data_IF_825464013594
#
_entry.id   IF_825464013594
#
_cell.length_a   1.000
_cell.length_b   1.000
_cell.length_c   1.000
_cell.angle_alpha   90.00
_cell.angle_beta   90.00
_cell.angle_gamma   90.00
#
_symmetry.space_group_name_H-M   'P 1'
#
loop_
_entity.id
_entity.type
_entity.pdbx_description
1 polymer ?
#
# COMPACT_ATOMS: atom_id res chain seq x y z
N UNK A 1 -12.00 3.05 -9.74
CA UNK A 1 -12.29 1.55 -9.04
C UNK A 1 -12.39 0.50 -9.53
N UNK A 2 -12.91 0.08 -10.43
CA UNK A 2 -13.05 -1.58 -10.63
C UNK A 2 -11.51 -1.70 -11.15
N UNK A 3 -11.04 -0.81 -12.11
CA UNK A 3 -9.79 -1.22 -13.03
C UNK A 3 -8.58 -1.39 -11.85
N UNK A 4 -8.20 -0.74 -11.07
CA UNK A 4 -7.63 -1.30 -9.98
C UNK A 4 -7.89 -2.13 -9.10
N UNK A 5 -8.98 -2.52 -8.78
CA UNK A 5 -9.56 -3.66 -8.28
C UNK A 5 -8.98 -5.14 -8.74
N UNK A 6 -9.04 -4.74 -10.30
CA UNK A 6 -8.78 -5.74 -11.04
C UNK A 6 -7.08 -6.25 -10.77
N UNK A 7 -6.30 -4.89 -10.71
CA UNK A 7 -4.92 -4.96 -11.06
C UNK A 7 -4.08 -5.05 -9.80
N UNK A 8 -4.27 -4.81 -8.61
CA UNK A 8 -4.09 -4.08 -7.28
C UNK A 8 -4.73 -5.00 -6.18
N UNK A 9 -3.65 -5.44 -5.06
CA UNK A 9 -4.27 -5.85 -3.99
C UNK A 9 -5.42 -5.10 -3.13
N UNK A 10 -6.43 -5.37 -3.30
CA UNK A 10 -7.76 -4.76 -2.60
C UNK A 10 -8.83 -5.00 -3.61
N UNK A 11 -10.09 -4.92 -2.95
CA UNK A 11 -11.04 -4.93 -3.60
C UNK A 11 -11.89 -3.47 -4.07
N UNK A 12 -12.55 -3.69 -6.00
CA UNK A 12 -13.22 -2.68 -5.84
C UNK A 12 -13.93 -1.47 -4.69
N UNK A 13 -14.72 -1.94 -3.83
CA UNK A 13 -14.81 -1.37 -2.89
C UNK A 13 -13.85 -0.31 -1.80
N UNK A 14 -12.57 -1.03 -1.63
CA UNK A 14 -11.81 -0.22 -1.02
C UNK A 14 -10.76 0.55 -1.82
N UNK A 15 -10.96 0.24 -3.18
CA UNK A 15 -10.70 1.73 -4.40
C UNK A 15 -11.67 2.88 -4.37
N UNK A 16 -12.80 2.42 -4.34
CA UNK A 16 -14.12 3.38 -3.73
C UNK A 16 -13.79 4.12 -2.72
N UNK A 17 -13.76 3.28 -1.67
CA UNK A 17 -13.25 4.28 -0.45
C UNK A 17 -12.31 5.05 -0.41
N UNK A 18 -10.98 4.43 -1.31
CA UNK A 18 -10.01 5.29 -1.08
C UNK A 18 -10.15 6.90 -2.13
N UNK A 19 -10.94 6.54 -3.29
CA UNK A 19 -11.62 7.82 -4.03
C UNK A 19 -12.56 8.87 -2.92
N UNK A 20 -13.16 8.07 -2.62
CA UNK A 20 -14.31 8.91 -1.86
C UNK A 20 -13.23 9.81 -0.38
N UNK A 21 -12.54 9.26 -0.30
CA UNK A 21 -11.28 9.97 1.23
C UNK A 21 -10.84 10.89 -0.16
N UNK A 22 -10.15 10.81 -1.21
CA UNK A 22 -9.26 12.05 -2.01
C UNK A 22 -10.42 13.11 -1.78
N UNK A 23 -11.69 12.55 -2.21
CA UNK A 23 -12.77 13.65 -2.36
C UNK A 23 -12.83 14.58 -1.35
N UNK A 24 -13.07 13.73 -0.18
CA UNK A 24 -13.25 14.53 1.13
C UNK A 24 -12.25 15.24 1.61
N UNK A 25 -10.44 15.22 1.31
CA UNK A 25 -9.76 16.04 1.27
C UNK A 25 -10.01 16.82 0.20
N UNK A 26 -10.73 17.16 -0.07
CA UNK A 26 -10.42 18.36 -1.10
C UNK A 26 -9.89 18.08 -2.87
N UNK A 27 -9.46 16.60 -3.14
CA UNK A 27 -8.92 16.65 -4.29
C UNK A 27 -10.03 16.86 -5.28
N UNK A 28 -10.04 17.60 -6.44
CA UNK A 28 -11.23 17.29 -7.01
C UNK A 28 -10.78 15.91 -8.13
N UNK A 29 -12.48 15.45 -8.48
CA UNK A 29 -12.70 14.19 -9.02
C UNK A 29 -11.99 14.23 -10.36
N UNK A 30 -11.47 14.79 -10.94
CA UNK A 30 -10.82 14.78 -12.63
C UNK A 30 -9.83 14.89 -12.20
N UNK A 31 -9.12 15.26 -11.15
CA UNK A 31 -7.59 15.07 -10.74
C UNK A 31 -7.18 13.69 -10.40
N UNK A 32 -8.38 13.20 -9.50
CA UNK A 32 -8.18 11.51 -9.38
C UNK A 32 -8.48 10.49 -10.12
N UNK A 33 -8.94 10.45 -11.13
CA UNK A 33 -9.70 10.63 -12.56
C UNK A 33 -8.05 10.51 -13.37
N UNK A 34 -7.79 11.48 -13.48
CA UNK A 34 -6.40 12.31 -14.23
C UNK A 34 -5.53 11.74 -13.65
N UNK A 35 -5.11 10.81 -12.61
CA UNK A 35 -3.90 10.31 -12.50
C UNK A 35 -3.50 9.34 -10.96
N UNK A 36 -4.20 10.75 -9.64
CA UNK A 36 -3.80 11.31 -8.41
C UNK A 36 -4.31 9.92 -7.73
N UNK A 37 -5.36 9.14 -8.47
CA UNK A 37 -5.91 7.60 -7.93
C UNK A 37 -5.36 6.63 -7.92
N UNK A 38 -4.96 6.58 -9.40
CA UNK A 38 -4.06 5.44 -9.74
C UNK A 38 -2.49 5.47 -9.01
N UNK A 39 -1.82 7.05 -8.88
CA UNK A 39 -0.25 7.12 -8.32
C UNK A 39 -0.85 6.94 -6.48
N UNK A 40 -1.80 7.02 -6.01
CA UNK A 40 -2.24 6.86 -4.56
C UNK A 40 -2.49 5.45 -4.15
N UNK A 41 -3.13 5.00 -5.24
CA UNK A 41 -3.03 3.08 -5.49
C UNK A 41 -2.03 1.99 -5.43
N UNK A 42 -0.75 2.60 -5.91
CA UNK A 42 0.33 2.33 -5.85
C UNK A 42 0.82 2.40 -4.78
N UNK A 43 1.03 4.03 -4.64
CA UNK A 43 1.79 4.17 -3.07
C UNK A 43 1.22 3.40 -1.84
N UNK A 44 -0.24 3.00 -2.03
CA UNK A 44 -0.97 2.03 -1.18
C UNK A 44 0.08 1.01 -1.00
N UNK A 45 0.34 0.15 -2.39
CA UNK A 45 0.53 -1.46 -2.25
C UNK A 45 2.20 -1.15 -2.09
N UNK A 46 3.10 -0.18 -1.64
CA UNK A 46 4.46 0.01 -1.51
C UNK A 46 4.76 -0.08 0.13
N UNK A 47 3.66 1.36 0.48
CA UNK A 47 3.60 1.30 1.65
C UNK A 47 3.08 0.72 3.11
N UNK A 48 2.33 -0.45 2.27
CA UNK A 48 1.37 -1.83 2.85
C UNK A 48 0.14 -1.21 3.60
N UNK A 49 -0.19 0.14 2.98
CA UNK A 49 -1.21 0.90 3.57
C UNK A 49 -2.73 0.33 3.04
N UNK A 50 -3.89 0.45 3.42
CA UNK A 50 -5.04 -0.18 3.06
C UNK A 50 -5.08 1.51 2.01
N UNK A 51 -6.14 1.10 0.93
CA UNK A 51 -6.11 2.12 -0.10
C UNK A 51 -7.17 3.34 0.67
N UNK A 52 -7.47 3.56 1.51
CA UNK A 52 -7.97 4.65 2.22
C UNK A 52 -7.28 5.78 3.11
N UNK A 53 -6.08 4.58 4.47
CA UNK A 53 -5.15 5.07 4.66
C UNK A 53 -4.17 6.03 3.80
N UNK A 54 -3.72 5.31 2.73
CA UNK A 54 -3.32 6.18 1.60
C UNK A 54 -3.73 7.15 1.15
N UNK A 55 -4.80 7.37 0.79
CA UNK A 55 -5.71 8.62 0.03
C UNK A 55 -5.70 9.55 1.18
N UNK A 56 -5.83 9.62 2.49
CA UNK A 56 -5.73 10.77 3.64
C UNK A 56 -4.18 11.02 3.73
N UNK A 57 -3.23 10.10 3.69
CA UNK A 57 -1.45 10.04 3.61
C UNK A 57 -1.39 11.06 2.09
N UNK A 58 -2.07 10.42 1.31
CA UNK A 58 -1.49 11.18 0.03
C UNK A 58 -2.09 12.68 0.16
N UNK A 59 -3.32 13.34 0.26
CA UNK A 59 -3.73 13.99 0.44
C UNK A 59 -2.89 15.28 1.14
N UNK A 60 -2.74 14.70 2.37
CA UNK A 60 -1.84 15.56 3.61
C UNK A 60 -0.51 15.93 3.21
N UNK A 61 0.29 15.25 2.26
CA UNK A 61 1.29 15.04 1.57
C UNK A 61 1.47 15.68 0.45
N UNK A 62 0.55 16.27 -0.24
CA UNK A 62 0.10 17.02 -1.20
C UNK A 62 0.00 18.12 -0.81
N UNK A 63 -0.73 18.39 0.52
CA UNK A 63 -0.53 19.88 0.55
C UNK A 63 0.24 20.35 1.70
N UNK A 64 0.73 19.20 2.56
CA UNK A 64 2.23 19.62 2.96
C UNK A 64 3.37 20.14 1.97
N UNK A 65 3.30 19.79 0.64
CA UNK A 65 4.50 19.94 -0.51
C UNK A 65 4.13 20.66 -1.38
N UNK A 66 2.99 20.98 -1.57
CA UNK A 66 2.29 22.18 -2.26
C UNK A 66 2.53 21.43 -3.90
N UNK A 67 2.69 19.79 -3.71
CA UNK A 67 2.65 19.39 -5.24
C UNK A 67 1.23 19.44 -6.14
N UNK A 68 1.57 19.72 -7.04
CA UNK A 68 0.48 19.46 -8.41
C UNK A 68 0.00 18.23 -8.30
N UNK A 69 -1.04 18.35 -8.73
CA UNK A 69 -2.12 17.02 -8.95
C UNK A 69 -1.11 16.00 -9.91
N UNK A 70 -1.06 16.69 -11.20
CA UNK A 70 -0.27 15.83 -12.47
C UNK A 70 1.13 15.41 -11.99
N UNK A 71 1.55 15.84 -10.65
CA UNK A 71 3.06 15.43 -10.31
C UNK A 71 2.73 14.65 -9.24
N UNK A 72 1.93 14.41 -8.55
CA UNK A 72 1.62 13.46 -7.37
C UNK A 72 2.29 12.15 -7.52
N UNK A 73 2.61 11.61 -8.77
CA UNK A 73 3.19 10.42 -9.27
C UNK A 73 4.45 10.09 -8.54
N UNK A 74 5.39 11.69 -9.16
CA UNK A 74 7.18 11.94 -8.92
C UNK A 74 7.06 12.04 -7.20
N UNK A 75 6.29 12.67 -6.94
CA UNK A 75 5.79 12.47 -5.01
C UNK A 75 5.98 11.89 -4.60
N UNK A 76 4.74 10.50 -4.75
CA UNK A 76 4.96 9.27 -4.49
C UNK A 76 6.04 8.27 -4.57
N UNK A 77 6.76 8.71 -6.00
CA UNK A 77 8.14 8.21 -6.48
C UNK A 77 9.13 8.51 -4.93
N UNK A 78 9.24 10.34 -5.02
CA UNK A 78 10.33 10.40 -4.10
C UNK A 78 10.06 9.51 -2.67
N UNK A 79 8.76 9.91 -2.15
CA UNK A 79 8.55 9.01 -0.77
C UNK A 79 8.65 7.82 -0.58
N UNK A 80 8.10 6.69 -1.91
CA UNK A 80 8.77 4.97 -1.22
C UNK A 80 10.41 4.96 -1.62
N UNK A 81 11.17 6.18 -2.70
CA UNK A 81 12.63 6.08 -2.81
C UNK A 81 12.98 6.32 -0.73
N UNK A 82 13.04 7.24 -0.03
CA UNK A 82 12.63 7.51 0.93
C UNK A 82 12.46 6.53 2.42
N UNK A 83 10.99 5.66 1.89
CA UNK A 83 10.81 4.86 2.70
C UNK A 83 12.18 3.18 2.34
N UNK A 84 12.35 3.26 1.43
CA UNK A 84 13.31 2.03 0.74
C UNK A 84 14.77 2.06 1.54
N UNK A 85 14.74 3.92 1.67
CA UNK A 85 16.07 4.24 2.79
C UNK A 85 15.81 4.48 4.52
N UNK A 86 14.92 3.93 4.94
CA UNK A 86 14.24 2.96 6.60
C UNK A 86 13.48 4.63 6.46
N UNK A 87 13.52 5.39 5.91
CA UNK A 87 11.94 7.22 6.77
C UNK A 87 11.10 6.16 6.80
N UNK A 88 10.22 6.13 7.57
CA UNK A 88 8.56 5.77 7.60
C UNK A 88 7.61 6.52 7.43
N UNK A 89 6.58 6.50 6.69
CA UNK A 89 5.69 7.28 6.42
C UNK A 89 5.43 8.65 7.13
N UNK A 90 5.04 7.79 8.33
CA UNK A 90 5.00 8.86 9.54
C UNK A 90 6.10 10.23 9.73
N UNK A 91 7.15 9.81 9.64
CA UNK A 91 8.46 11.01 9.60
C UNK A 91 8.57 11.63 8.65
N UNK A 92 8.34 10.74 7.20
CA UNK A 92 8.17 12.03 6.09
C UNK A 92 7.07 12.79 6.18
N UNK A 93 5.87 12.54 6.26
CA UNK A 93 4.87 13.51 6.62
C UNK A 93 4.66 14.30 7.47
N UNK A 94 5.32 14.26 8.63
CA UNK A 94 5.71 15.15 9.72
C UNK A 94 6.34 16.27 9.22
N UNK A 95 7.95 15.51 8.52
CA UNK A 95 8.95 16.15 8.20
C UNK A 95 8.32 17.49 7.50
N UNK A 96 7.53 16.68 5.98
CA UNK A 96 7.19 17.81 5.29
C UNK A 96 6.49 18.77 5.96
N UNK A 97 5.27 18.34 6.51
CA UNK A 97 4.51 19.38 7.13
C UNK A 97 5.15 20.09 8.24
N UNK A 98 6.24 19.88 8.72
CA UNK A 98 6.81 21.52 9.60
C UNK A 98 7.49 22.08 8.73
N UNK A 99 8.21 21.37 7.46
CA UNK A 99 9.15 22.23 6.76
C UNK A 99 8.19 22.87 5.67
N UNK A 100 6.97 22.89 5.67
CA UNK A 100 6.15 23.39 4.53
C UNK A 100 6.39 24.95 4.13
N UNK A 101 6.76 25.65 5.77
CA UNK A 101 6.46 27.00 5.21
C UNK A 101 7.59 27.69 4.63
N UNK A 102 8.81 26.41 4.13
CA UNK A 102 9.85 26.73 3.86
C UNK A 102 10.43 25.89 2.65
N UNK A 103 9.12 25.62 2.07
CA UNK A 103 9.64 24.82 0.72
C UNK A 103 9.31 25.58 -0.61
N UNK A 104 8.56 26.40 -0.08
CA UNK A 104 8.75 27.41 -1.67
C UNK A 104 9.77 28.51 -1.54
N UNK A 105 10.65 28.78 -0.29
CA UNK A 105 12.11 29.29 -0.67
C UNK A 105 13.07 28.09 -1.12
N UNK A 106 12.96 26.71 -0.78
CA UNK A 106 13.79 25.76 -1.64
C UNK A 106 13.77 25.92 -3.20
N UNK A 107 12.33 25.50 -3.32
CA UNK A 107 11.77 25.56 -4.84
C UNK A 107 10.74 26.29 -4.56
N UNK A 108 10.00 26.38 -6.48
CA UNK A 108 8.58 27.22 -6.50
C UNK A 108 7.96 26.40 -6.46
N UNK A 109 8.59 25.21 -7.25
CA UNK A 109 7.61 23.83 -7.53
C UNK A 109 7.82 23.02 -6.45
N UNK A 110 6.66 22.37 -6.19
CA UNK A 110 6.37 21.79 -5.12
C UNK A 110 6.93 19.96 -5.11
N UNK A 111 6.95 19.43 -6.19
CA UNK A 111 7.48 18.02 -6.16
C UNK A 111 9.25 18.44 -6.55
N UNK A 112 9.73 19.41 -7.01
CA UNK A 112 11.36 19.82 -7.05
C UNK A 112 11.94 20.07 -5.50
N UNK A 113 10.63 20.98 -5.07
CA UNK A 113 10.84 21.16 -3.37
C UNK A 113 11.28 19.64 -2.54
N UNK A 114 10.26 19.12 -3.11
CA UNK A 114 10.19 17.84 -2.22
C UNK A 114 11.31 17.10 -2.53
N UNK A 115 11.69 16.69 -3.63
CA UNK A 115 12.73 16.02 -3.88
C UNK A 115 14.54 16.35 -3.56
N UNK A 116 14.35 17.58 -3.21
CA UNK A 116 15.19 18.55 -2.87
C UNK A 116 15.68 18.34 -0.84
N UNK A 117 14.45 17.94 -0.81
CA UNK A 117 14.56 18.28 0.94
C UNK A 117 14.49 16.33 1.21
N UNK A 118 13.92 15.85 0.39
CA UNK A 118 13.49 13.92 0.78
C UNK A 118 15.08 13.67 1.20
N UNK A 119 16.13 13.77 0.64
CA UNK A 119 17.17 13.21 1.12
C UNK A 119 18.26 13.51 2.30
N UNK A 120 17.51 15.32 2.77
CA UNK A 120 17.72 15.65 4.23
C UNK A 120 17.04 14.86 5.53
N UNK A 121 16.13 14.58 4.87
CA UNK A 121 14.85 13.24 5.59
C UNK A 121 15.63 11.99 6.50
N UNK A 122 15.84 11.78 5.00
CA UNK A 122 16.77 10.44 5.05
C UNK A 122 18.01 10.49 5.95
N UNK A 123 18.50 11.40 5.67
CA UNK A 123 19.91 11.72 6.35
C UNK A 123 19.51 11.98 7.96
N UNK A 124 18.81 12.83 8.29
CA UNK A 124 17.89 12.65 9.97
C UNK A 124 17.75 11.64 10.47
N UNK A 125 17.00 10.79 9.57
CA UNK A 125 16.24 9.59 10.39
C UNK A 125 16.98 8.51 10.29
N UNK A 126 18.76 8.66 9.50
CA UNK A 126 19.71 7.88 9.94
C UNK A 126 20.44 7.94 11.42
N UNK A 127 20.11 9.70 11.23
CA UNK A 127 20.68 9.23 12.90
C UNK A 127 19.78 9.72 14.57
N UNK A 128 18.96 9.08 13.49
CA UNK A 128 17.70 8.66 15.07
C UNK A 128 16.66 9.90 15.25
N UNK A 129 17.00 11.02 14.50
CA UNK A 129 15.99 12.12 14.89
C UNK A 129 14.71 11.56 14.01
N UNK A 130 13.21 11.74 14.72
CA UNK A 130 12.37 11.80 14.45
C UNK A 130 11.45 12.91 13.02
N UNK A 131 10.79 12.42 12.52
CA UNK A 131 10.40 13.67 11.02
C UNK A 131 9.83 14.96 11.99
N UNK A 132 9.04 14.82 13.01
CA UNK A 132 8.96 16.48 13.10
C UNK A 132 10.23 17.09 13.89
N UNK A 133 10.38 16.93 14.84
CA UNK A 133 12.22 17.28 15.36
C UNK A 133 12.85 17.98 14.16
N UNK A 134 13.14 16.82 13.07
CA UNK A 134 13.80 17.30 12.17
C UNK A 134 13.11 18.57 11.24
N UNK A 135 12.05 18.10 11.10
CA UNK A 135 11.05 19.34 10.02
C UNK A 135 11.78 20.86 10.72
N UNK A 136 11.16 20.97 12.00
CA UNK A 136 11.16 22.11 12.84
C UNK A 136 12.08 22.26 12.76
N UNK A 137 13.64 21.74 13.07
CA UNK A 137 15.26 21.88 12.87
C UNK A 137 15.37 22.70 11.96
N UNK A 138 15.11 21.95 10.40
CA UNK A 138 15.76 22.25 9.43
C UNK A 138 14.63 24.09 8.65
N UNK A 139 13.13 23.73 9.03
CA UNK A 139 13.02 25.07 9.15
C UNK A 139 13.64 26.33 9.75
N UNK A 140 13.74 25.66 11.24
CA UNK A 140 14.72 26.92 11.97
C UNK A 140 15.81 27.33 11.22
N UNK A 141 16.68 26.63 10.64
CA UNK A 141 17.43 26.70 9.79
C UNK A 141 17.98 27.88 8.79
N UNK A 142 16.88 27.12 8.25
CA UNK A 142 16.49 28.39 6.78
C UNK A 142 16.12 29.53 7.25
N UNK A 143 14.91 29.74 8.27
CA UNK A 143 14.72 30.87 8.28
C UNK A 143 15.62 31.56 9.28
N UNK A 144 16.08 31.16 10.24
CA UNK A 144 17.35 32.11 10.79
C UNK A 144 18.73 32.29 10.03
N UNK A 145 19.19 31.35 8.69
CA UNK A 145 19.98 31.74 8.10
C UNK A 145 19.80 33.06 7.35
N UNK A 146 18.40 33.19 6.92
CA UNK A 146 17.98 34.46 6.33
C UNK A 146 17.94 35.72 6.97
N UNK A 147 18.14 35.62 8.48
CA UNK A 147 17.92 37.02 8.93
C UNK A 147 19.16 37.58 9.20
N UNK A 148 19.43 38.71 8.33
CA UNK A 148 20.03 39.63 7.98
C UNK A 148 21.19 40.43 9.28
N UNK A 149 19.96 40.62 10.28
CA UNK A 149 20.54 41.02 11.37
C UNK A 149 21.45 40.03 12.52
N UNK A 150 21.19 38.45 12.50
CA UNK A 150 22.08 37.70 12.80
C UNK A 150 22.77 37.60 12.14
N UNK A 151 22.90 37.16 10.86
CA UNK A 151 24.08 36.61 10.18
C UNK A 151 25.24 38.10 10.56
N UNK A 152 24.83 39.12 9.80
CA UNK A 152 25.45 40.24 10.12
C UNK A 152 26.62 40.45 11.45
N UNK A 153 25.44 40.38 12.17
CA UNK A 153 26.22 40.48 13.84
C UNK A 153 27.32 39.21 14.23
N UNK A 154 26.68 38.18 13.83
CA UNK A 154 27.99 36.98 13.92
C UNK A 154 28.75 37.04 13.02
N UNK A 155 28.79 37.66 11.47
CA UNK A 155 29.82 37.97 11.14
C UNK A 155 30.86 39.26 11.27
N UNK A 156 30.46 40.03 11.71
CA UNK A 156 31.30 41.03 12.88
C UNK A 156 31.73 40.32 13.73
N UNK A 157 31.37 39.71 14.52
CA UNK A 157 32.28 38.83 15.88
C UNK A 157 33.41 38.01 15.12
N UNK A 158 33.09 37.47 14.20
CA UNK A 158 34.08 36.79 13.70
C UNK A 158 35.38 36.85 13.08
N UNK A 159 34.49 38.53 12.42
CA UNK A 159 36.11 39.45 11.84
C UNK A 159 36.81 39.69 12.90
N UNK A 160 36.08 39.88 14.51
CA UNK A 160 36.84 41.13 15.07
C UNK A 160 37.80 39.94 15.89
N UNK A 161 37.48 38.56 16.14
CA UNK A 161 38.30 37.47 16.14
C UNK A 161 38.87 36.63 14.90
N UNK A 162 39.28 37.25 13.87
CA UNK A 162 40.07 36.59 12.86
C UNK A 162 40.23 35.60 12.41
N UNK A 163 38.50 34.97 12.31
CA UNK A 163 38.59 33.84 11.97
C UNK A 163 38.45 33.27 10.45
N UNK A 164 38.47 33.86 9.97
CA UNK A 164 38.37 34.61 8.37
C UNK A 164 37.40 33.66 7.72
N UNK A 165 35.65 34.07 8.45
CA UNK A 165 34.88 32.81 7.80
C UNK A 165 34.01 33.87 8.09
N UNK A 166 33.05 34.21 7.04
CA UNK A 166 31.68 35.04 6.45
C UNK A 166 31.22 34.19 5.95
N UNK A 167 29.84 34.55 6.66
CA UNK A 167 28.14 33.55 5.73
C UNK A 167 27.59 34.35 5.29
N UNK A 168 26.65 34.02 4.10
CA UNK A 168 25.76 34.76 3.29
C UNK A 168 25.13 33.16 2.60
N UNK A 169 23.74 33.40 3.09
CA UNK A 169 23.00 32.19 2.87
C UNK A 169 21.96 32.69 1.85
N UNK A 170 22.31 34.05 1.35
CA UNK A 170 21.18 34.35 0.25
C UNK A 170 22.18 33.89 -1.42
N UNK A 171 20.78 34.35 -1.81
CA UNK A 171 21.52 34.58 -3.79
C UNK A 171 22.15 35.89 -3.83
N UNK A 172 21.86 36.74 -2.99
CA UNK A 172 22.92 38.00 -3.14
C UNK A 172 21.84 39.31 -3.47
N UNK A 173 20.70 38.64 -3.84
CA UNK A 173 19.68 39.16 -4.38
C UNK A 173 18.15 39.49 -3.00
N UNK A 174 18.55 39.01 -1.72
CA UNK A 174 18.27 38.97 -0.73
C UNK A 174 16.90 37.54 -0.01
N UNK A 175 16.76 36.63 -1.39
CA UNK A 175 16.58 35.47 -1.44
C UNK A 175 16.87 34.32 -0.98
N UNK A 176 16.71 33.36 -0.74
CA UNK A 176 17.19 32.27 0.35
C UNK A 176 18.29 31.29 -1.14
N UNK A 177 19.46 31.05 -0.79
CA UNK A 177 20.69 30.93 -1.87
C UNK A 177 20.57 29.67 -2.66
N UNK A 178 19.36 28.68 -1.90
CA UNK A 178 19.44 27.19 -2.21
C UNK A 178 20.26 26.52 -1.18
N UNK A 179 19.68 25.38 -1.51
CA UNK A 179 20.43 24.49 -0.24
C UNK A 179 21.96 24.09 -0.82
N UNK A 180 22.69 24.16 -1.78
CA UNK A 180 23.74 24.50 -2.35
C UNK A 180 24.50 25.09 -1.39
N UNK A 181 24.21 26.45 -1.45
CA UNK A 181 24.70 27.79 -0.83
C UNK A 181 24.65 27.35 0.64
N UNK A 182 23.24 26.73 0.97
CA UNK A 182 23.15 26.41 2.84
C UNK A 182 24.78 25.52 2.69
N UNK A 183 24.43 24.61 2.56
CA UNK A 183 25.81 23.45 2.10
C UNK A 183 27.42 24.43 2.23
N UNK A 184 27.71 24.91 1.55
CA UNK A 184 28.54 25.89 1.45
C UNK A 184 28.98 26.48 2.26
N UNK A 185 27.44 27.52 3.06
CA UNK A 185 27.81 28.08 4.12
C UNK A 185 28.27 27.49 5.48
N UNK A 186 27.40 26.73 5.83
CA UNK A 186 27.55 25.83 6.52
C UNK A 186 29.34 24.78 6.84
N UNK A 187 29.80 24.59 5.55
CA UNK A 187 31.06 23.92 5.65
C UNK A 187 32.34 24.77 5.79
N UNK A 188 32.13 26.08 5.91
CA UNK A 188 32.91 27.10 6.68
C UNK A 188 33.26 26.97 7.98
N UNK A 189 31.95 26.65 8.61
CA UNK A 189 32.44 26.41 10.45
C UNK A 189 33.17 24.90 10.53
N UNK A 190 33.39 24.67 9.89
CA UNK A 190 34.42 23.12 9.66
C UNK A 190 35.63 23.41 10.47
N UNK A 191 36.15 24.59 9.74
CA UNK A 191 37.42 24.88 9.96
C UNK A 191 37.61 25.95 11.56
N UNK A 192 36.18 26.12 12.03
CA UNK A 192 35.89 26.51 13.84
C UNK A 192 36.16 25.46 14.55
N UNK A 193 36.98 25.71 15.27
CA UNK A 193 37.17 25.13 16.86
C UNK A 193 35.66 24.34 17.56
N UNK A 194 35.34 23.48 18.53
CA UNK A 194 34.00 23.30 18.88
C UNK A 194 33.62 23.90 19.45
N UNK A 195 34.35 24.80 20.18
CA UNK A 195 33.91 26.28 21.04
C UNK A 195 33.41 27.23 19.88
N UNK A 196 34.24 27.69 19.40
CA UNK A 196 33.85 28.83 18.36
C UNK A 196 32.43 28.50 17.66
N UNK A 197 32.74 27.63 17.23
CA UNK A 197 31.85 26.72 16.43
C UNK A 197 30.49 26.66 16.79
N UNK A 198 30.32 26.35 18.18
CA UNK A 198 29.17 26.18 18.99
C UNK A 198 28.83 27.60 19.08
N UNK A 199 29.26 28.44 19.57
CA UNK A 199 29.27 29.84 19.68
C UNK A 199 28.39 30.30 18.46
N UNK A 200 28.98 30.03 17.24
CA UNK A 200 28.42 30.84 16.26
C UNK A 200 26.94 30.34 15.65
N UNK A 201 26.82 28.93 15.79
CA UNK A 201 25.70 27.90 16.03
C UNK A 201 24.39 28.38 16.50
N UNK A 202 24.92 28.63 17.68
CA UNK A 202 23.65 28.91 19.08
C UNK A 202 23.66 30.70 18.56
N UNK A 203 24.30 31.67 18.04
CA UNK A 203 23.76 32.75 17.51
C UNK A 203 23.37 32.88 16.46
N UNK A 204 23.33 32.08 15.59
CA UNK A 204 22.06 32.30 14.59
C UNK A 204 21.03 31.05 14.57
N UNK A 205 21.39 30.56 14.99
CA UNK A 205 20.20 29.09 15.18
C UNK A 205 19.17 29.26 16.31
N UNK A 206 19.79 29.46 17.38
CA UNK A 206 19.63 29.47 18.66
C UNK A 206 20.18 27.95 19.50
N UNK A 207 19.46 27.85 20.35
CA UNK A 207 20.51 26.89 21.58
C UNK A 207 19.55 25.71 21.63
N UNK A 208 18.73 25.17 20.98
CA UNK A 208 17.60 24.20 21.35
C UNK A 208 18.18 23.27 20.62
N UNK A 209 18.01 22.09 21.62
CA UNK A 209 18.88 20.94 21.54
C UNK A 209 18.66 19.62 19.57
N UNK A 210 17.86 20.14 19.46
CA UNK A 210 17.25 19.27 17.61
C UNK A 210 17.83 20.39 16.96
N UNK A 211 17.88 21.78 17.01
CA UNK A 211 18.31 22.53 16.03
C UNK A 211 19.36 22.54 15.79
N UNK A 212 20.54 22.18 16.76
CA UNK A 212 21.88 22.39 16.91
C UNK A 212 22.24 20.92 16.42
N UNK A 213 21.47 19.86 16.52
CA UNK A 213 22.05 18.70 15.72
C UNK A 213 21.93 18.46 14.58
N UNK A 214 20.30 19.04 14.02
CA UNK A 214 20.34 18.73 12.56
C UNK A 214 21.42 20.19 11.92
N UNK A 215 22.01 21.27 12.54
CA UNK A 215 22.66 22.19 11.78
C UNK A 215 24.39 21.54 11.93
N UNK A 216 24.51 20.88 13.11
CA UNK A 216 25.75 19.82 13.22
C UNK A 216 25.88 18.30 11.99
N UNK A 217 24.77 18.00 12.14
CA UNK A 217 24.62 17.01 11.13
C UNK A 217 24.57 17.44 9.65
N UNK A 218 24.48 18.74 9.21
CA UNK A 218 24.53 19.04 8.21
C UNK A 218 26.01 19.52 7.87
N UNK A 219 26.56 20.18 8.58
CA UNK A 219 28.04 20.76 8.70
C UNK A 219 28.72 19.31 8.22
N UNK A 220 28.41 18.57 9.33
CA UNK A 220 29.55 16.88 9.46
C UNK A 220 29.25 16.24 7.98
N UNK A 221 28.30 16.21 7.40
CA UNK A 221 28.05 14.69 6.25
C UNK A 221 27.91 16.19 5.52
N UNK A 222 27.62 16.88 5.36
CA UNK A 222 27.61 18.12 3.97
C UNK A 222 26.91 17.86 2.90
N UNK A 223 27.64 18.63 1.90
CA UNK A 223 27.00 18.34 0.70
C UNK A 223 26.97 17.15 -0.16
N UNK A 224 28.27 16.32 0.62
CA UNK A 224 28.69 14.63 -0.09
C UNK A 224 27.45 13.80 1.18
N UNK A 225 27.33 13.98 1.78
CA UNK A 225 26.47 13.40 2.31
C UNK A 225 25.33 13.08 1.54
N UNK A 226 25.00 14.66 1.70
CA UNK A 226 23.56 14.71 1.05
C UNK A 226 23.28 14.10 -0.82
N UNK A 227 24.44 13.98 -1.33
CA UNK A 227 24.90 14.14 -2.86
C UNK A 227 24.74 12.17 -2.69
N UNK A 228 25.54 11.53 -1.46
CA UNK A 228 25.38 10.06 -1.81
C UNK A 228 23.77 9.34 -1.37
N UNK A 229 23.32 9.81 -0.17
CA UNK A 229 21.53 9.79 -0.33
C UNK A 229 20.96 10.27 -1.53
N UNK A 230 21.17 11.25 -2.44
CA UNK A 230 20.51 11.54 -3.39
C UNK A 230 20.90 10.23 -4.61
N UNK A 231 22.27 10.35 -4.55
CA UNK A 231 22.24 9.07 -5.58
C UNK A 231 21.87 7.53 -5.32
N UNK A 232 21.84 7.39 -4.27
CA UNK A 232 21.02 6.14 -3.22
C UNK A 232 19.68 6.51 -3.61
N UNK A 233 18.75 7.27 -3.67
CA UNK A 233 17.55 7.14 -3.94
C UNK A 233 17.25 7.24 -5.55
N UNK A 234 18.37 8.17 -6.28
CA UNK A 234 18.15 7.69 -8.16
C UNK A 234 18.49 6.42 -8.41
N UNK A 235 19.31 5.82 -7.73
CA UNK A 235 19.54 4.33 -8.19
C UNK A 235 18.17 3.20 -8.10
N UNK A 236 16.98 3.92 -7.24
CA UNK A 236 16.00 2.82 -6.97
C UNK A 236 15.21 2.72 -7.69
N UNK A 237 14.33 2.00 -8.17
CA UNK A 237 13.14 1.46 -9.26
C UNK A 237 11.91 2.58 -8.48
N UNK A 238 11.94 2.91 -9.79
CA UNK A 238 10.52 3.80 -9.60
C UNK A 238 9.79 3.82 -9.35
N UNK A 239 8.22 3.87 -8.50
CA UNK A 239 7.26 3.36 -8.28
C UNK A 239 6.34 2.62 -8.95
N UNK A 240 5.98 2.82 -10.45
CA UNK A 240 5.65 2.18 -11.13
C UNK A 240 6.44 0.72 -11.59
N UNK A 241 7.68 1.17 -11.45
CA UNK A 241 8.33 -0.76 -11.75
C UNK A 241 8.36 -1.65 -11.01
N UNK A 242 8.57 -0.83 -9.61
CA UNK A 242 8.55 -1.48 -8.39
C UNK A 242 6.55 -2.23 -8.49
N UNK A 243 5.83 -1.74 -8.59
CA UNK A 243 4.36 -2.12 -8.67
C UNK A 243 4.16 -2.99 -9.54
N UNK A 244 4.88 -2.87 -10.66
CA UNK A 244 4.71 -3.85 -11.67
C UNK A 244 5.86 -4.96 -11.91
N UNK A 245 6.50 -4.55 -10.65
CA UNK A 245 7.54 -6.24 -10.55
C UNK A 245 6.56 -6.85 -9.18
N UNK A 246 6.22 -6.33 -8.70
CA UNK A 246 5.21 -7.14 -7.52
C UNK A 246 4.10 -7.62 -8.24
N UNK A 247 3.32 -6.92 -8.97
CA UNK A 247 2.19 -7.47 -9.54
C UNK A 247 2.90 -8.82 -10.91
N UNK A 248 3.69 -8.56 -11.11
CA UNK A 248 4.81 -9.45 -12.19
C UNK A 248 4.57 -10.97 -11.02
N UNK A 249 5.26 -10.62 -10.02
CA UNK A 249 5.59 -11.77 -9.09
C UNK A 249 4.15 -12.59 -8.17
N UNK A 250 3.26 -11.47 -8.27
CA UNK A 250 1.77 -12.52 -7.81
C UNK A 250 1.56 -12.75 -9.15
N UNK A 251 1.25 -12.38 -10.55
CA UNK A 251 0.81 -13.35 -11.72
C UNK A 251 1.78 -14.52 -11.45
N UNK A 252 3.18 -15.04 -11.63
CA UNK A 252 3.50 -16.01 -12.01
C UNK A 252 3.49 -16.81 -10.53
N UNK A 253 3.18 -16.17 -9.33
CA UNK A 253 2.86 -17.06 -7.99
C UNK A 253 1.49 -17.68 -8.76
N UNK A 254 0.41 -16.94 -9.04
CA UNK A 254 -0.87 -17.47 -9.24
C UNK A 254 -0.77 -18.56 -10.82
N UNK A 255 0.07 -17.99 -11.67
CA UNK A 255 0.45 -18.89 -12.56
C UNK A 255 1.06 -20.41 -12.07
N UNK A 256 2.30 -20.18 -11.24
CA UNK A 256 2.65 -21.13 -10.83
C UNK A 256 1.26 -22.65 -10.15
N UNK A 257 0.78 -21.70 -9.04
CA UNK A 257 -0.14 -22.26 -8.80
C UNK A 257 -1.38 -22.99 -9.33
N UNK A 258 -1.68 -22.96 -10.25
CA UNK A 258 -2.87 -22.88 -11.65
C UNK A 258 -1.75 -24.12 -12.30
N UNK A 259 -0.67 -23.81 -12.94
CA UNK A 259 -0.08 -24.79 -13.35
C UNK A 259 0.03 -26.01 -12.69
N UNK A 260 0.47 -25.82 -11.40
CA UNK A 260 0.73 -27.21 -10.36
C UNK A 260 -0.73 -27.79 -9.94
N UNK A 261 -1.42 -26.78 -10.09
CA UNK A 261 -2.86 -27.51 -9.93
C UNK A 261 -3.44 -28.73 -11.02
N UNK A 262 -3.12 -27.61 -12.71
CA UNK A 262 -3.33 -27.92 -13.03
C UNK A 262 -2.51 -29.45 -14.17
N UNK A 263 -1.18 -29.42 -14.01
CA UNK A 263 -0.17 -30.88 -13.80
C UNK A 263 -0.69 -31.32 -12.83
N UNK A 264 -1.59 -31.57 -11.34
CA UNK A 264 -1.80 -32.32 -10.20
C UNK A 264 -3.35 -32.70 -11.21
N UNK A 265 -3.85 -32.15 -11.65
CA UNK A 265 -5.12 -32.82 -12.30
C UNK A 265 -5.01 -33.87 -13.88
N UNK A 266 -3.77 -32.90 -14.41
CA UNK A 266 -3.25 -33.76 -15.54
C UNK A 266 -2.76 -35.64 -14.98
N UNK A 267 -1.95 -35.38 -13.93
CA UNK A 267 -1.09 -36.54 -13.39
C UNK A 267 -2.23 -37.33 -12.81
N UNK A 268 -3.57 -37.08 -12.02
CA UNK A 268 -4.93 -37.59 -11.87
C UNK A 268 -5.68 -39.08 -12.95
N UNK A 269 -5.49 -37.76 -14.36
CA UNK A 269 -5.84 -38.15 -15.52
C UNK A 269 -5.70 -37.79 -16.72
N UNK A 270 -5.58 -38.78 -17.61
CA UNK A 270 -4.90 -38.80 -19.07
C UNK A 270 -6.13 -37.96 -19.97
N UNK A 271 -7.15 -38.48 -19.11
CA UNK A 271 -8.64 -38.11 -19.94
C UNK A 271 -8.59 -36.34 -19.33
N UNK A 272 -8.23 -35.87 -19.30
CA UNK A 272 -8.58 -34.34 -19.13
C UNK A 272 -7.33 -33.23 -19.38
N UNK A 273 -6.33 -34.12 -20.31
CA UNK A 273 -5.18 -33.24 -20.52
C UNK A 273 -5.73 -31.97 -21.73
N UNK A 274 -6.77 -31.97 -22.29
CA UNK A 274 -6.98 -31.02 -23.67
C UNK A 274 -7.69 -30.04 -23.04
N UNK A 275 -8.92 -30.14 -21.46
CA UNK A 275 -9.66 -28.89 -21.23
C UNK A 275 -9.26 -28.79 -20.13
N UNK A 276 -8.47 -28.52 -19.43
CA UNK A 276 -8.24 -28.00 -17.85
C UNK A 276 -7.59 -26.67 -18.68
N UNK A 277 -6.73 -26.14 -19.45
CA UNK A 277 -6.98 -24.76 -19.62
C UNK A 277 -8.02 -23.80 -20.21
N UNK A 278 -9.10 -24.93 -21.28
CA UNK A 278 -10.39 -24.53 -20.94
C UNK A 278 -11.37 -24.17 -20.47
N UNK A 279 -11.26 -25.08 -19.33
CA UNK A 279 -11.84 -24.76 -17.92
C UNK A 279 -11.40 -23.41 -17.10
N UNK A 280 -10.57 -22.93 -17.07
CA UNK A 280 -10.35 -22.09 -16.46
C UNK A 280 -10.10 -21.08 -17.37
N UNK A 281 -10.38 -21.10 -18.62
CA UNK A 281 -11.06 -19.72 -19.97
C UNK A 281 -12.13 -19.79 -19.76
N UNK A 282 -12.59 -21.02 -20.02
CA UNK A 282 -14.14 -21.02 -19.28
C UNK A 282 -14.42 -20.38 -18.15
N UNK A 283 -14.42 -20.84 -16.95
CA UNK A 283 -14.38 -20.14 -15.55
C UNK A 283 -14.58 -18.31 -15.78
N UNK A 284 -13.53 -18.19 -16.23
CA UNK A 284 -13.19 -16.54 -16.31
C UNK A 284 -14.15 -15.70 -17.12
N UNK A 285 -14.22 -16.54 -18.58
CA UNK A 285 -15.61 -16.15 -19.55
C UNK A 285 -17.03 -16.23 -18.79
N UNK A 286 -17.26 -17.85 -17.83
CA UNK A 286 -18.31 -17.44 -17.36
C UNK A 286 -18.62 -16.02 -16.53
N UNK A 287 -17.46 -15.72 -16.10
CA UNK A 287 -17.02 -14.52 -14.89
C UNK A 287 -18.00 -13.15 -15.55
N UNK A 288 -17.20 -13.49 -16.77
CA UNK A 288 -17.19 -12.04 -16.86
C UNK A 288 -18.97 -11.83 -18.07
N UNK A 289 -19.07 -12.95 -18.47
CA UNK A 289 -20.61 -13.02 -19.60
C UNK A 289 -22.03 -13.03 -17.79
N UNK A 290 -21.45 -13.71 -16.45
CA UNK A 290 -22.26 -13.38 -15.72
C UNK A 290 -22.12 -11.81 -14.69
N UNK A 291 -20.86 -11.42 -15.04
CA UNK A 291 -20.88 -10.11 -14.80
C UNK A 291 -21.60 -9.02 -15.52
N UNK A 292 -21.46 -8.88 -17.56
CA UNK A 292 -22.05 -8.94 -17.90
C UNK A 292 -23.52 -8.69 -18.18
N UNK A 293 -24.47 -9.99 -18.33
CA UNK A 293 -25.47 -10.73 -17.53
C UNK A 293 -26.03 -9.51 -16.60
N UNK A 294 -25.56 -9.51 -15.57
CA UNK A 294 -25.92 -9.32 -14.10
C UNK A 294 -25.91 -7.64 -14.46
N UNK A 295 -25.28 -6.62 -15.31
CA UNK A 295 -25.49 -5.20 -15.14
C UNK A 295 -26.28 -5.26 -16.46
N UNK A 296 -26.62 -6.21 -17.27
CA UNK A 296 -27.58 -5.79 -18.56
C UNK A 296 -29.28 -6.01 -17.73
N UNK A 297 -29.16 -6.91 -16.72
CA UNK A 297 -30.37 -7.77 -16.38
C UNK A 297 -30.90 -7.05 -15.16
N UNK A 298 -30.70 -5.78 -14.74
CA UNK A 298 -30.74 -5.79 -13.17
C UNK A 298 -32.27 -6.19 -12.59
N UNK A 299 -33.43 -6.11 -13.59
CA UNK A 299 -34.11 -6.61 -13.25
C UNK A 299 -34.33 -8.20 -12.78
N UNK A 300 -33.90 -9.02 -13.23
CA UNK A 300 -33.97 -10.44 -13.24
C UNK A 300 -32.55 -10.71 -11.54
N UNK A 301 -31.79 -10.22 -12.17
CA UNK A 301 -31.02 -10.16 -10.20
C UNK A 301 -32.09 -9.86 -9.29
N UNK A 302 -32.53 -8.29 -9.72
CA UNK A 302 -33.52 -8.35 -8.28
C UNK A 302 -34.80 -9.46 -8.19
N UNK A 303 -35.08 -9.74 -9.12
CA UNK A 303 -35.88 -10.93 -9.09
C UNK A 303 -35.22 -12.12 -8.23
N UNK A 304 -34.36 -12.37 -8.48
CA UNK A 304 -33.54 -13.72 -8.25
C UNK A 304 -33.41 -13.70 -6.68
N UNK A 305 -32.49 -12.15 -6.24
CA UNK A 305 -32.33 -11.79 -5.22
C UNK A 305 -33.88 -11.55 -4.07
N UNK A 306 -35.08 -11.58 -4.78
CA UNK A 306 -36.12 -11.11 -4.33
C UNK A 306 -36.44 -12.25 -3.99
N UNK A 307 -36.74 -13.33 -5.21
CA UNK A 307 -37.53 -15.13 -4.76
C UNK A 307 -36.12 -15.44 -3.61
N UNK A 308 -34.81 -15.41 -3.32
CA UNK A 308 -34.73 -15.55 -2.26
C UNK A 308 -34.67 -15.05 -0.83
N UNK A 309 -34.94 -14.24 -0.93
CA UNK A 309 -35.75 -13.53 0.55
C UNK A 309 -37.23 -13.97 0.81
N UNK A 310 -37.76 -13.88 -0.36
CA UNK A 310 -39.19 -14.94 0.23
C UNK A 310 -38.64 -16.29 0.64
N UNK A 311 -38.02 -17.10 0.10
CA UNK A 311 -37.62 -18.43 0.64
C UNK A 311 -37.15 -18.19 1.58
N UNK A 312 -36.17 -17.41 2.16
CA UNK A 312 -35.45 -17.33 3.37
C UNK A 312 -36.77 -17.13 4.41
N UNK A 313 -37.45 -16.05 4.22
CA UNK A 313 -38.42 -15.58 4.82
C UNK A 313 -39.43 -16.84 5.02
N UNK A 314 -39.69 -17.28 4.51
CA UNK A 314 -40.52 -18.87 4.25
C UNK A 314 -40.43 -19.66 5.20
N UNK A 315 -38.89 -20.15 4.80
CA UNK A 315 -37.96 -20.81 5.90
C UNK A 315 -37.85 -20.34 7.63
N UNK A 316 -37.71 -19.18 7.88
CA UNK A 316 -37.71 -18.76 8.92
C UNK A 316 -38.89 -18.40 9.83
N UNK A 317 -40.10 -18.23 8.95
CA UNK A 317 -41.58 -17.79 9.60
C UNK A 317 -41.54 -19.44 10.40
N UNK A 318 -41.07 -20.48 10.33
CA UNK A 318 -40.69 -21.64 11.14
C UNK A 318 -39.40 -21.19 12.22
N UNK A 319 -38.88 -20.21 12.61
CA UNK A 319 -38.24 -19.88 13.50
C UNK A 319 -38.64 -18.18 14.43
N UNK A 320 -39.45 -17.87 14.03
CA UNK A 320 -39.42 -16.42 14.54
C UNK A 320 -38.98 -15.08 14.01
N UNK A 321 -39.84 -14.45 13.69
CA UNK A 321 -39.52 -12.97 12.99
C UNK A 321 -38.68 -11.93 13.42
N UNK A 322 -38.05 -11.89 14.79
CA UNK A 322 -36.97 -11.24 14.88
C UNK A 322 -35.92 -11.44 14.41
N UNK A 323 -34.79 -12.73 13.74
CA UNK A 323 -33.86 -13.20 13.05
C UNK A 323 -34.45 -12.93 11.15
N UNK A 324 -35.22 -13.13 11.03
CA UNK A 324 -35.07 -12.44 9.62
C UNK A 324 -35.24 -11.22 9.03
N UNK A 325 -35.70 -10.27 9.69
CA UNK A 325 -35.05 -8.91 9.62
C UNK A 325 -33.83 -8.52 9.35
N UNK A 326 -33.37 -8.65 10.39
CA UNK A 326 -31.36 -8.66 10.13
C UNK A 326 -30.63 -9.57 9.30
N UNK A 327 -31.10 -10.69 9.03
CA UNK A 327 -30.44 -11.38 7.83
C UNK A 327 -31.01 -10.60 6.30
N UNK A 328 -32.06 -9.75 6.06
CA UNK A 328 -32.83 -9.21 4.97
C UNK A 328 -32.00 -7.82 4.58
N UNK A 329 -31.47 -7.34 5.93
CA UNK A 329 -30.71 -5.97 5.67
C UNK A 329 -29.61 -6.39 5.54
N UNK A 330 -28.94 -7.78 5.78
CA UNK A 330 -27.42 -7.99 5.57
C UNK A 330 -27.49 -8.26 4.18
N UNK A 331 -28.68 -8.86 3.47
CA UNK A 331 -28.32 -8.93 1.99
C UNK A 331 -28.39 -8.14 1.04
N UNK A 332 -28.99 -6.76 1.34
CA UNK A 332 -29.83 -5.82 0.80
C UNK A 332 -27.92 -4.47 0.80
N UNK A 333 -27.45 -4.80 1.10
CA UNK A 333 -26.40 -4.33 1.52
C UNK A 333 -24.82 -5.15 0.82
N UNK A 334 -25.05 -6.12 -0.13
CA UNK A 334 -24.32 -6.77 -0.62
C UNK A 334 -23.54 -6.82 -1.81
N UNK A 335 -22.20 -6.89 -1.85
CA UNK A 335 -21.40 -6.56 -2.85
C UNK A 335 -21.42 -7.45 -4.03
N UNK A 336 -21.30 -7.16 -5.00
CA UNK A 336 -21.12 -8.42 -6.08
C UNK A 336 -20.81 -9.97 -5.95
N UNK A 337 -20.06 -9.96 -4.98
CA UNK A 337 -19.17 -11.14 -4.67
C UNK A 337 -20.36 -11.63 -3.34
N UNK A 338 -21.44 -11.24 -2.55
CA UNK A 338 -21.89 -11.84 -1.87
C UNK A 338 -23.36 -11.96 -2.69
N UNK A 339 -23.53 -11.45 -3.49
CA UNK A 339 -24.67 -11.75 -4.65
C UNK A 339 -23.84 -13.59 -5.48
N UNK A 340 -23.39 -13.08 -5.90
CA UNK A 340 -22.18 -14.65 -5.99
C UNK A 340 -22.36 -15.97 -5.80
N UNK A 341 -22.25 -15.38 -4.24
CA UNK A 341 -22.59 -16.63 -3.42
C UNK A 341 -23.66 -17.09 -2.51
N UNK A 342 -24.89 -15.58 -2.92
CA UNK A 342 -26.11 -16.31 -2.63
C UNK A 342 -26.66 -16.52 -3.64
N UNK A 343 -25.98 -16.95 -4.89
CA UNK A 343 -26.89 -17.31 -6.12
C UNK A 343 -26.46 -18.55 -6.02
N UNK A 344 -24.99 -18.75 -5.82
CA UNK A 344 -24.41 -20.31 -5.05
C UNK A 344 -25.13 -21.03 -4.24
N UNK A 345 -25.52 -20.39 -2.94
CA UNK A 345 -26.65 -21.07 -2.20
C UNK A 345 -27.81 -21.12 -2.45
N UNK A 346 -28.53 -20.59 -3.46
CA UNK A 346 -30.12 -20.33 -4.06
C UNK A 346 -29.82 -21.90 -5.18
N UNK A 347 -28.57 -21.73 -5.71
CA UNK A 347 -28.51 -23.04 -6.96
C UNK A 347 -28.13 -24.38 -5.90
N UNK A 348 -27.58 -24.42 -4.27
CA UNK A 348 -27.56 -25.65 -3.76
C UNK A 348 -28.80 -25.73 -3.20
N UNK A 349 -29.56 -25.00 -2.76
CA UNK A 349 -30.90 -25.35 -2.09
C UNK A 349 -32.05 -25.98 -3.44
N UNK A 350 -31.62 -25.33 -4.05
CA UNK A 350 -32.73 -25.81 -5.57
C UNK A 350 -32.24 -27.09 -6.09
N UNK A 351 -30.74 -27.13 -6.21
CA UNK A 351 -30.30 -28.79 -5.86
C UNK A 351 -30.72 -29.92 -5.06
N UNK A 352 -30.66 -29.32 -3.83
CA UNK A 352 -30.86 -30.26 -2.82
C UNK A 352 -32.81 -30.49 -2.76
N UNK A 353 -33.59 -29.22 -3.15
CA UNK A 353 -34.89 -29.32 -2.93
C UNK A 353 -35.53 -30.54 -4.34
N UNK A 354 -34.59 -30.82 -5.06
CA UNK A 354 -34.98 -31.54 -6.28
C UNK A 354 -33.88 -32.63 -6.25
N UNK A 355 -32.95 -33.10 -5.50
CA UNK A 355 -32.03 -33.67 -5.42
C UNK A 355 -32.92 -35.54 -5.88
N UNK A 356 -34.17 -35.45 -6.18
CA UNK A 356 -34.70 -36.63 -6.67
C UNK A 356 -34.44 -36.37 -8.19
N UNK A 357 -34.48 -35.34 -8.91
CA UNK A 357 -34.40 -35.34 -10.46
C UNK A 357 -33.15 -35.06 -10.86
N UNK A 358 -31.99 -34.62 -9.87
CA UNK A 358 -30.64 -34.01 -9.96
C UNK A 358 -29.86 -34.93 -9.63
N UNK A 359 -30.19 -35.61 -8.58
CA UNK A 359 -29.19 -37.15 -7.77
C UNK A 359 -28.95 -37.48 -8.36
N UNK A 360 -29.53 -38.11 -9.59
CA UNK A 360 -29.35 -39.76 -10.23
C UNK A 360 -27.92 -39.22 -11.25
N UNK A 361 -28.74 -37.85 -11.96
CA UNK A 361 -27.23 -36.76 -12.76
C UNK A 361 -25.92 -36.89 -11.89
N UNK A 362 -25.73 -36.00 -10.26
CA UNK A 362 -24.98 -36.35 -9.34
C UNK A 362 -23.90 -37.90 -9.74
N UNK A 363 -25.04 -39.29 -8.95
CA UNK A 363 -24.43 -40.14 -8.79
C UNK A 363 -24.22 -40.69 -10.75
N UNK A 364 -24.55 -40.47 -11.73
CA UNK A 364 -23.93 -40.75 -12.67
C UNK A 364 -21.94 -40.64 -12.68
N UNK A 365 -22.66 -38.91 -12.73
CA UNK A 365 -21.04 -37.95 -12.59
C UNK A 365 -20.11 -38.66 -12.02
N UNK A 366 -20.56 -38.95 -10.70
CA UNK A 366 -19.67 -39.65 -9.52
C UNK A 366 -19.25 -41.17 -10.03
N UNK A 367 -19.83 -41.90 -10.27
CA UNK A 367 -19.77 -43.40 -10.89
C UNK A 367 -18.74 -43.39 -12.71
N UNK A 368 -18.62 -42.29 -13.20
CA UNK A 368 -18.00 -41.75 -13.94
C UNK A 368 -16.45 -41.32 -13.32
N UNK A 369 -16.27 -40.39 -12.53
CA UNK A 369 -15.25 -39.37 -11.87
C UNK A 369 -14.59 -39.92 -10.15
N UNK A 370 -15.67 -40.41 -9.96
CA UNK A 370 -14.76 -41.45 -8.90
C UNK A 370 -13.96 -41.84 -8.56
N UNK A 371 -13.88 -42.68 -9.61
CA UNK A 371 -12.01 -43.63 -9.76
C UNK A 371 -11.25 -43.02 -9.80
N UNK A 372 -11.37 -41.78 -10.48
CA UNK A 372 -10.08 -41.06 -11.11
C UNK A 372 -9.49 -40.28 -9.75
N UNK A 373 -11.07 -39.98 -8.78
CA UNK A 373 -11.03 -39.17 -7.87
C UNK A 373 -9.87 -40.02 -6.85
N UNK A 374 -10.63 -41.41 -6.15
CA UNK A 374 -9.83 -42.51 -5.75
C UNK A 374 -8.45 -42.48 -6.20
N UNK A 375 -7.84 -42.80 -7.07
CA UNK A 375 -6.62 -42.90 -8.08
C UNK A 375 -5.84 -41.54 -7.80
N UNK A 376 -6.71 -40.35 -8.06
CA UNK A 376 -5.67 -39.41 -7.39
C UNK A 376 -5.68 -39.38 -5.75
N UNK A 377 -6.05 -40.01 -5.26
CA UNK A 377 -6.17 -39.46 -3.19
C UNK A 377 -5.12 -40.83 -2.90
N UNK A 378 -4.72 -42.10 -4.02
CA UNK A 378 -4.14 -42.91 -3.76
C UNK A 378 -2.71 -42.32 -3.83
N UNK A 379 -2.67 -41.64 -4.92
CA UNK A 379 -1.25 -40.56 -5.27
C UNK A 379 -0.61 -39.86 -4.05
N UNK A 380 -1.48 -39.16 -4.13
CA UNK A 380 -1.31 -38.20 -3.03
C UNK A 380 -1.27 -38.36 -1.39
N UNK A 381 -1.97 -39.81 -0.96
CA UNK A 381 -1.03 -40.17 -0.06
C UNK A 381 0.03 -41.47 -0.58
N UNK A 382 0.81 -41.32 -1.20
CA UNK A 382 1.70 -41.93 -1.68
C UNK A 382 2.72 -40.97 -1.62
N UNK A 383 2.55 -39.78 -2.59
CA UNK A 383 3.61 -38.79 -2.20
C UNK A 383 4.06 -38.01 -0.97
N UNK A 384 2.61 -37.87 -0.44
CA UNK A 384 2.89 -37.36 0.98
C UNK A 384 3.31 -38.54 2.21
N UNK A 385 3.12 -39.55 1.99
CA UNK A 385 3.67 -40.54 3.03
C UNK A 385 4.80 -40.26 4.16
N UNK A 386 5.60 -39.39 3.58
CA UNK A 386 6.96 -39.13 4.23
C UNK A 386 6.34 -38.16 5.45
N UNK A 387 6.14 -37.05 4.74
CA UNK A 387 5.66 -35.63 5.25
C UNK A 387 4.41 -35.81 6.50
N UNK A 388 4.64 -34.94 7.46
CA UNK A 388 3.74 -34.98 8.62
C UNK A 388 2.52 -34.78 8.30
N UNK A 389 1.64 -34.30 7.25
CA UNK A 389 0.53 -34.23 6.72
C UNK A 389 0.26 -35.92 6.34
N UNK A 390 1.06 -36.50 5.58
CA UNK A 390 0.94 -37.77 5.42
C UNK A 390 0.99 -38.70 6.51
N UNK A 391 1.65 -38.35 7.30
CA UNK A 391 0.99 -39.22 8.37
C UNK A 391 -0.47 -39.61 9.07
N UNK A 392 -0.65 -37.93 8.92
CA UNK A 392 -1.79 -37.77 9.49
C UNK A 392 -3.20 -38.23 8.33
N UNK A 393 -2.92 -38.46 7.19
CA UNK A 393 -3.49 -38.81 6.54
C UNK A 393 -3.96 -40.09 5.97
N UNK A 394 -2.52 -41.00 6.07
CA UNK A 394 -2.20 -42.40 6.33
C UNK A 394 -2.70 -42.97 7.78
N UNK A 395 -3.24 -41.71 8.77
CA UNK A 395 -3.62 -42.42 9.60
C UNK A 395 -4.96 -41.77 10.29
N UNK A 396 -5.89 -41.84 9.09
CA UNK A 396 -6.99 -40.78 9.44
C UNK A 396 -7.92 -41.61 10.33
N UNK A 397 -8.03 -42.91 10.15
CA UNK A 397 -8.95 -43.67 10.95
C UNK A 397 -8.80 -43.74 12.23
N UNK A 398 -7.72 -44.10 12.27
CA UNK A 398 -7.33 -43.93 14.00
C UNK A 398 -7.23 -43.00 14.88
N UNK A 399 -7.31 -41.50 13.40
CA UNK A 399 -7.10 -39.89 14.51
C UNK A 399 -9.01 -39.67 14.58
N UNK A 400 -9.59 -40.04 13.69
CA UNK A 400 -11.13 -40.24 13.89
C UNK A 400 -11.67 -40.74 15.13
N UNK A 401 -11.42 -42.03 15.41
CA UNK A 401 -11.31 -42.99 16.17
C UNK A 401 -10.77 -42.83 17.68
N UNK A 402 -9.74 -42.02 17.55
CA UNK A 402 -9.18 -41.57 19.17
C UNK A 402 -10.12 -40.36 19.25
N UNK A 403 -10.65 -39.59 18.37
CA UNK A 403 -11.71 -38.15 18.63
C UNK A 403 -13.21 -38.63 18.91
N UNK A 404 -13.57 -39.75 18.15
CA UNK A 404 -14.43 -40.48 18.46
C UNK A 404 -14.50 -41.10 20.24
N UNK A 405 -13.54 -41.93 20.59
CA UNK A 405 -13.47 -42.53 22.21
C UNK A 405 -12.83 -41.33 23.09
N UNK A 406 -12.52 -40.10 23.01
CA UNK A 406 -12.42 -38.98 23.26
C UNK A 406 -13.88 -38.35 23.53
N UNK A 407 -14.77 -38.05 22.57
CA UNK A 407 -15.75 -37.75 22.80
C UNK A 407 -16.65 -38.56 23.91
N UNK A 408 -16.84 -39.52 23.54
CA UNK A 408 -17.76 -40.52 24.26
C UNK A 408 -17.14 -40.70 26.34
N UNK A 409 -16.23 -40.44 26.40
CA UNK A 409 -15.68 -39.61 27.80
C UNK A 409 -16.35 -38.65 28.33
N UNK A 410 -16.29 -37.72 27.34
CA UNK A 410 -16.81 -35.97 27.75
C UNK A 410 -18.58 -36.51 28.46
#
# INVERSE_FOLDING_TARGET
>A
AIGLGNQLPGTTADFQNMMQMLVRQGIPAENILGGVGKATAYLAVQLKKTPEAAAEFAAKMQDATGTASEDMMGLFDTIQKAFYLGVDDTNMLSFFTKTSSVLKMVNKDGLQAAQSLAPISVMMDQMGMNGESAGNALRKVIQSGLSVKKIRDVNKVMARQKLGVQLDFTDGKGSFGGLDNMFRQLAKLRKLTDVKRTGVLKAIFGDDAETLQVVNALIDKGKDGYDQIQQKMNKQASLNKRVQAQLGTLSNLWEAMTGTATNGLAAIGGAFSGDAKNITQWLGELGEKFTKFADENPRVIRGVVGLAAGLAILKLGLMGVGGAISIVSRIMSMTPIGMIATAIALAAGLIITNWDVVGPYFKKLWETIGPYFEAGWELLKKVFAWSPLGMVINNWGPVVKWFQDMWDKL
#
